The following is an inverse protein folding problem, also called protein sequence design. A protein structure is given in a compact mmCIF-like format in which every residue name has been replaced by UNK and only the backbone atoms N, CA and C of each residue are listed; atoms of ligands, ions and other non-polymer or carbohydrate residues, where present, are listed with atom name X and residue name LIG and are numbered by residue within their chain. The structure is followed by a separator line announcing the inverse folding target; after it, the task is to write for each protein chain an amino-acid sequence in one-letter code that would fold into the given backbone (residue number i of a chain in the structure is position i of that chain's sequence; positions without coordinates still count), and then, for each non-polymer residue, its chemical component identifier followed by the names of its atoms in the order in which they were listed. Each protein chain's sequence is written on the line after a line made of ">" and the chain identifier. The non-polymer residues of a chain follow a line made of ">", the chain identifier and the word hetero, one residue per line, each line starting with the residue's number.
data_IF_733557418292
#
_entry.id   IF_733557418292
#
_cell.length_a   1.000
_cell.length_b   1.000
_cell.length_c   1.000
_cell.angle_alpha   90.00
_cell.angle_beta   90.00
_cell.angle_gamma   90.00
#
_symmetry.space_group_name_H-M   'P 1'
#
loop_
_entity.id
_entity.type
_entity.pdbx_description
1 polymer ?
#
# COMPACT_ATOMS: atom_id res chain seq x y z
N UNK A 1 10.58 18.58 2.91
CA UNK A 1 9.84 17.41 3.33
C UNK A 1 11.05 16.97 4.70
N UNK A 2 10.97 16.93 5.88
CA UNK A 2 12.05 16.26 6.63
C UNK A 2 11.54 14.66 6.89
N UNK A 3 12.31 13.96 7.36
CA UNK A 3 12.41 12.71 8.07
C UNK A 3 11.04 11.98 8.56
N UNK A 4 10.70 12.82 9.61
CA UNK A 4 9.80 12.48 10.48
C UNK A 4 8.07 13.01 9.34
N UNK A 5 7.86 13.99 8.54
CA UNK A 5 7.16 13.97 8.07
C UNK A 5 6.80 12.78 6.61
N UNK A 6 7.99 12.36 6.08
CA UNK A 6 7.69 11.14 5.62
C UNK A 6 7.64 9.90 6.07
N UNK A 7 7.95 9.65 7.49
CA UNK A 7 7.92 8.68 7.71
C UNK A 7 6.15 8.62 8.59
N UNK A 8 5.53 9.74 8.87
CA UNK A 8 4.21 9.76 9.28
C UNK A 8 3.45 9.41 7.88
N UNK A 9 3.78 9.93 6.25
CA UNK A 9 3.10 9.61 5.29
C UNK A 9 3.21 8.01 5.28
N UNK A 10 4.17 7.64 5.03
CA UNK A 10 4.75 6.09 4.97
C UNK A 10 4.03 5.47 5.86
N UNK A 11 3.77 5.77 7.14
CA UNK A 11 3.16 4.87 8.35
C UNK A 11 1.35 4.92 7.85
N UNK A 12 0.90 6.16 7.33
CA UNK A 12 -0.19 6.67 7.42
C UNK A 12 -1.04 5.34 6.07
N UNK A 13 -0.09 5.56 4.91
CA UNK A 13 -0.45 4.89 3.69
C UNK A 13 -0.24 3.28 4.01
N UNK A 14 0.28 2.62 4.73
CA UNK A 14 0.86 1.27 5.17
C UNK A 14 -0.24 1.09 5.89
N UNK A 15 -1.01 2.16 6.95
CA UNK A 15 -1.54 1.43 7.66
C UNK A 15 -3.41 1.49 6.49
N UNK A 16 -3.35 2.56 5.81
CA UNK A 16 -4.80 2.19 4.88
C UNK A 16 -4.85 0.81 4.04
N UNK A 17 -3.58 0.66 3.47
CA UNK A 17 -3.40 -0.61 3.29
C UNK A 17 -3.62 -1.73 3.59
N UNK A 18 -3.11 -1.75 5.09
CA UNK A 18 -3.21 -3.17 5.51
C UNK A 18 -4.84 -3.22 5.99
N UNK A 19 -5.30 -2.22 7.03
CA UNK A 19 -6.92 -1.96 6.75
C UNK A 19 -7.36 -2.23 6.01
N UNK A 20 -7.79 -2.00 4.78
CA UNK A 20 -8.08 -1.91 3.55
C UNK A 20 -8.44 -3.79 2.99
N UNK A 21 -7.27 -4.30 3.41
CA UNK A 21 -6.53 -5.66 2.49
C UNK A 21 -7.28 -6.87 4.19
N UNK A 22 -7.06 -6.09 5.07
CA UNK A 22 -7.61 -7.44 5.91
C UNK A 22 -9.36 -6.75 6.41
N UNK A 23 -10.00 -5.74 5.91
CA UNK A 23 -11.27 -5.68 5.34
C UNK A 23 -11.75 -6.64 4.59
N UNK A 24 -11.15 -6.86 3.02
CA UNK A 24 -11.38 -7.24 2.23
C UNK A 24 -10.96 -8.26 1.90
N UNK A 25 -9.67 -8.93 1.98
CA UNK A 25 -8.87 -10.32 2.22
C UNK A 25 -10.54 -11.01 3.08
N UNK A 26 -10.59 -12.38 2.25
CA UNK A 26 -11.18 -13.40 3.35
C UNK A 26 -10.32 -14.06 3.83
N UNK A 27 -10.42 -14.98 4.55
CA UNK A 27 -9.79 -16.53 5.25
C UNK A 27 -9.27 -17.37 3.66
N UNK A 28 -10.30 -17.33 2.93
CA UNK A 28 -9.84 -18.30 2.00
C UNK A 28 -9.08 -17.40 0.63
N UNK A 29 -8.01 -16.85 0.95
CA UNK A 29 -7.32 -15.67 -0.23
C UNK A 29 -8.49 -14.85 -1.12
N UNK A 30 -9.50 -14.92 -1.19
CA UNK A 30 -10.56 -14.19 -1.92
C UNK A 30 -10.65 -13.43 -1.62
N UNK A 31 -10.72 -12.38 -2.48
CA UNK A 31 -11.26 -11.11 -2.34
C UNK A 31 -12.89 -10.27 -2.77
N UNK A 32 -13.40 -10.15 -1.85
CA UNK A 32 -14.33 -9.60 -2.22
C UNK A 32 -14.39 -7.72 -2.73
N UNK A 33 -15.39 -7.33 -3.70
CA UNK A 33 -15.36 -6.49 -4.33
C UNK A 33 -15.21 -5.09 -3.18
N UNK A 34 -14.71 -4.29 -3.52
CA UNK A 34 -14.20 -2.54 -3.05
C UNK A 34 -14.95 -2.40 -2.93
N UNK A 35 -16.14 -1.20 -2.36
CA UNK A 35 -16.65 0.11 -2.54
C UNK A 35 -16.09 0.96 -3.46
N UNK A 36 -16.54 1.36 -4.23
CA UNK A 36 -15.50 2.55 -5.45
C UNK A 36 -15.11 3.78 -4.55
N UNK A 37 -16.25 3.86 -3.48
CA UNK A 37 -15.54 5.31 -2.69
C UNK A 37 -14.73 4.78 -2.18
N UNK A 38 -14.40 3.84 -1.16
CA UNK A 38 -13.20 3.31 -0.36
C UNK A 38 -11.77 2.76 -1.43
N UNK A 39 -12.15 1.97 -2.74
CA UNK A 39 -10.75 2.22 -3.52
C UNK A 39 -10.38 3.76 -4.19
N UNK A 40 -11.46 4.43 -4.39
CA UNK A 40 -10.71 6.31 -4.29
C UNK A 40 -10.30 6.92 -3.38
N UNK A 41 -10.55 6.58 -1.94
CA UNK A 41 -9.96 7.24 -1.39
C UNK A 41 -8.68 6.76 -0.83
N UNK A 42 -8.45 5.07 -1.07
CA UNK A 42 -7.27 4.47 -0.96
C UNK A 42 -6.32 4.93 -2.28
N UNK A 43 -6.91 5.08 -3.49
CA UNK A 43 -5.89 5.16 -4.32
C UNK A 43 -5.27 6.98 -4.09
N UNK A 44 -6.20 7.56 -3.88
CA UNK A 44 -5.15 8.94 -3.42
C UNK A 44 -4.41 9.01 -2.35
N UNK A 45 -4.25 8.01 -1.09
CA UNK A 45 -3.91 7.84 0.06
C UNK A 45 -2.68 7.26 -0.82
N UNK A 46 -2.76 6.77 -1.53
CA UNK A 46 -1.26 6.19 -2.10
C UNK A 46 -0.29 7.09 -3.33
N UNK A 47 -1.41 8.03 -4.56
CA UNK A 47 -0.74 8.79 -4.86
C UNK A 47 -0.20 10.04 -3.92
N UNK A 48 -0.69 10.75 -2.68
CA UNK A 48 -0.01 11.11 -1.82
C UNK A 48 0.93 10.56 -1.09
N UNK A 49 1.05 9.58 -0.34
CA UNK A 49 2.26 8.91 -0.12
C UNK A 49 3.56 8.74 -1.21
N UNK A 50 3.18 8.30 -2.49
CA UNK A 50 4.26 8.52 -3.79
C UNK A 50 4.56 9.82 -4.31
N UNK A 51 4.12 10.68 -3.60
CA UNK A 51 4.56 12.12 -3.90
C UNK A 51 5.60 12.56 -3.23
N UNK A 52 5.27 12.28 -1.92
CA UNK A 52 5.84 12.52 -0.44
C UNK A 52 6.98 11.95 -0.69
N UNK A 53 7.04 10.40 -0.96
CA UNK A 53 8.23 9.75 -0.72
C UNK A 53 9.40 10.59 -2.01
N UNK A 54 8.96 10.29 -3.27
CA UNK A 54 9.46 11.43 -4.25
C UNK A 54 10.39 12.45 -3.36
N UNK A 55 9.94 13.23 -2.91
CA UNK A 55 10.16 14.64 -2.34
C UNK A 55 11.04 14.45 -1.19
N UNK A 56 10.73 13.05 -0.46
CA UNK A 56 11.57 13.05 0.54
C UNK A 56 12.80 12.28 0.32
N UNK A 57 13.18 11.43 -1.04
CA UNK A 57 14.33 11.08 -1.23
C UNK A 57 15.40 12.04 -2.66
N UNK A 58 14.47 13.14 -2.83
CA UNK A 58 15.28 14.19 -3.08
C UNK A 58 16.09 15.51 -2.30
N UNK A 59 15.32 14.90 -0.59
CA UNK A 59 16.05 15.82 0.52
C UNK A 59 17.23 14.69 0.93
N UNK A 60 16.65 13.74 1.32
CA UNK A 60 17.87 12.85 1.02
C UNK A 60 17.66 11.47 0.72
N UNK A 61 19.02 11.08 0.20
CA UNK A 61 19.08 9.85 -0.57
C UNK A 61 19.17 8.51 0.05
N UNK A 62 19.63 8.63 1.42
CA UNK A 62 19.25 7.14 2.27
C UNK A 62 17.91 6.74 2.31
N UNK A 63 17.03 7.49 2.12
CA UNK A 63 15.67 6.95 2.10
C UNK A 63 14.99 6.66 0.65
N UNK A 64 15.84 6.40 -0.49
CA UNK A 64 15.39 5.85 -1.58
C UNK A 64 14.82 4.39 -1.50
N UNK A 65 15.88 3.69 -0.95
CA UNK A 65 15.59 1.70 -0.88
C UNK A 65 13.90 1.88 -0.39
N UNK A 66 13.75 2.57 0.86
CA UNK A 66 12.56 2.73 1.54
C UNK A 66 11.03 3.10 0.64
N UNK A 67 11.52 4.34 0.23
CA UNK A 67 10.44 5.26 -0.81
C UNK A 67 10.54 4.18 -2.01
N UNK A 68 11.14 3.32 -2.98
CA UNK A 68 11.10 2.06 -3.46
C UNK A 68 10.46 1.24 -3.07
N UNK A 69 10.27 0.76 -1.93
CA UNK A 69 9.93 -0.52 -1.60
C UNK A 69 7.77 0.08 -1.26
N UNK A 70 7.80 1.50 -0.71
CA UNK A 70 6.61 2.16 -0.62
C UNK A 70 6.06 2.10 -2.51
N UNK A 71 6.85 2.70 -3.15
CA UNK A 71 6.21 2.61 -4.53
C UNK A 71 5.99 1.32 -5.34
N UNK A 72 6.64 0.45 -4.53
CA UNK A 72 6.45 -1.04 -5.19
C UNK A 72 4.78 -1.60 -4.39
N UNK A 73 4.94 -1.80 -3.64
CA UNK A 73 3.19 -1.75 -2.45
C UNK A 73 2.15 -1.05 -3.08
N UNK A 74 2.73 0.52 -3.46
CA UNK A 74 1.54 1.17 -3.74
C UNK A 74 1.14 0.73 -5.39
N UNK A 75 2.42 0.16 -6.40
CA UNK A 75 1.66 -0.43 -7.63
C UNK A 75 1.16 -1.63 -7.19
N UNK A 76 1.23 -2.76 -6.69
CA UNK A 76 1.18 -3.74 -6.30
C UNK A 76 -0.48 -3.72 -5.88
N UNK A 77 -0.67 -2.87 -5.18
CA UNK A 77 -1.50 -2.47 -4.40
C UNK A 77 -3.38 -2.39 -5.25
N UNK A 78 -2.75 -0.83 -6.17
CA UNK A 78 -3.18 -0.60 -7.13
C UNK A 78 -3.83 -1.33 -8.57
N UNK A 79 -3.39 -1.85 -8.87
CA UNK A 79 -3.10 -3.52 -9.63
C UNK A 79 -4.17 -4.29 -9.66
N UNK A 80 -4.59 -4.14 -7.72
CA UNK A 80 -5.27 -5.59 -7.11
C UNK A 80 -6.30 -4.88 -7.16
N UNK A 81 -6.79 -3.33 -7.19
CA UNK A 81 -7.59 -2.40 -7.46
C UNK A 81 -8.86 -2.56 -8.40
N UNK A 82 -8.12 -1.89 -9.50
CA UNK A 82 -8.48 -1.73 -11.15
C UNK A 82 -8.84 -3.31 -11.59
N UNK A 83 -8.70 -4.38 -10.93
CA UNK A 83 -9.10 -5.75 -12.28
C UNK A 83 -10.62 -5.93 -10.88
N UNK A 84 -11.22 -5.32 -10.57
CA UNK A 84 -12.31 -5.81 -9.13
C UNK A 84 -14.00 -5.76 -9.89
N UNK A 85 -13.75 -4.69 -11.18
CA UNK A 85 -14.91 -4.57 -11.65
C UNK A 85 -15.65 -6.19 -12.60
N UNK A 86 -16.22 -6.77 -11.74
CA UNK A 86 -16.92 -8.07 -12.41
C UNK A 86 -15.93 -9.09 -11.74
N UNK A 87 -15.04 -9.26 -11.10
CA UNK A 87 -14.30 -10.50 -10.69
C UNK A 87 -15.52 -11.72 -10.44
N UNK A 88 -14.62 -12.62 -11.80
CA UNK A 88 -15.27 -13.81 -11.61
C UNK A 88 -13.89 -14.73 -10.51
N UNK A 89 -14.47 -15.97 -9.94
CA UNK A 89 -13.94 -16.62 -9.22
C UNK A 89 -12.16 -16.81 -9.22
N UNK A 90 -12.24 -16.92 -10.75
CA UNK A 90 -10.48 -16.98 -10.67
C UNK A 90 -10.05 -16.14 -10.52
N UNK A 91 -10.29 -14.60 -10.68
CA UNK A 91 -9.47 -13.50 -10.43
C UNK A 91 -9.31 -12.86 -9.33
N UNK A 92 -10.88 -13.27 -8.93
CA UNK A 92 -11.15 -12.83 -7.07
C UNK A 92 -9.70 -14.27 -5.91
N UNK A 93 -8.99 -14.49 -6.26
CA UNK A 93 -8.14 -15.86 -5.95
C UNK A 93 -6.72 -14.91 -5.82
N UNK A 94 -6.64 -14.85 -7.25
CA UNK A 94 -5.23 -13.99 -7.64
C UNK A 94 -5.15 -12.25 -6.91
N UNK A 95 -6.42 -11.72 -7.00
CA UNK A 95 -6.53 -10.44 -6.41
C UNK A 95 -6.60 -10.90 -4.92
N UNK A 96 -6.70 -11.93 -3.98
CA UNK A 96 -6.50 -12.39 -2.68
C UNK A 96 -4.81 -12.39 -2.37
N UNK A 97 -4.47 -12.99 -3.34
CA UNK A 97 -3.22 -13.44 -2.96
C UNK A 97 -2.38 -11.88 -3.53
N UNK A 98 -2.36 -11.14 -3.95
CA UNK A 98 -2.08 -10.12 -4.54
C UNK A 98 -2.35 -9.57 -3.22
N UNK A 99 -3.50 -8.98 -3.05
CA UNK A 99 -3.68 -8.02 -1.70
C UNK A 99 -3.05 -8.67 -0.22
N UNK A 100 -2.75 -10.40 -0.13
CA UNK A 100 -2.41 -10.62 0.66
C UNK A 100 -0.63 -10.32 1.21
N UNK A 101 0.43 -10.45 -0.48
CA UNK A 101 1.67 -9.74 -0.74
C UNK A 101 1.98 -8.47 0.15
N UNK A 102 0.57 -7.80 -0.78
CA UNK A 102 0.46 -5.87 0.06
C UNK A 102 0.28 -5.98 1.06
N UNK A 103 -0.12 -6.68 1.42
CA UNK A 103 -0.21 -6.26 3.59
C UNK A 103 1.20 -6.91 3.82
N UNK A 104 1.69 -8.33 3.40
CA UNK A 104 3.25 -8.68 4.19
C UNK A 104 4.25 -7.08 3.58
N UNK A 105 4.69 -6.98 2.80
CA UNK A 105 5.12 -5.96 2.18
C UNK A 105 4.34 -4.61 2.91
N UNK A 106 3.57 -4.16 3.36
CA UNK A 106 3.82 -3.39 3.93
C UNK A 106 4.10 -3.03 5.34
N UNK A 107 3.58 -4.46 6.35
CA UNK A 107 4.23 -4.59 7.95
C UNK A 107 5.74 -4.70 7.52
N UNK A 108 6.32 -5.26 6.19
CA UNK A 108 7.71 -5.23 6.29
C UNK A 108 7.83 -3.60 6.30
N UNK A 109 7.33 -2.62 5.62
CA UNK A 109 7.77 -1.02 5.72
C UNK A 109 7.74 -0.84 7.09
N UNK A 110 6.53 -0.83 7.72
CA UNK A 110 6.59 -0.21 9.23
C UNK A 110 7.78 -0.78 9.99
N UNK A 111 7.91 -2.30 10.05
CA UNK A 111 9.19 -2.75 10.27
C UNK A 111 10.82 -1.71 10.29
N UNK A 112 10.79 -1.51 9.50
CA UNK A 112 11.87 -0.69 8.67
C UNK A 112 12.03 1.14 8.98
N UNK A 113 10.77 1.64 8.80
CA UNK A 113 10.48 2.88 9.79
C UNK A 113 10.64 3.06 10.77
N UNK A 114 10.68 1.72 11.73
CA UNK A 114 10.72 1.42 13.00
C UNK A 114 11.94 1.22 13.40
N UNK A 115 12.96 0.39 12.80
CA UNK A 115 14.49 0.29 12.58
C UNK A 115 15.36 1.48 12.59
N UNK A 116 14.25 2.58 11.75
CA UNK A 116 15.46 3.48 11.03
C UNK A 116 15.12 4.79 12.24
N UNK A 117 14.11 4.50 12.97
CA UNK A 117 14.05 5.17 14.10
C UNK A 117 12.77 6.66 13.76
N UNK A 118 12.19 6.00 12.34
CA UNK A 118 11.17 6.78 11.60
C UNK A 118 10.01 6.74 11.91
#
# INVERSE_FOLDING_TARGET
>A
MDKLQFAALAKAMVNSITTLVDKHLTADVTWCPVPREEGLAMEKSIVNARSATRDAVAADPALKELADRIDSVADYTLASFNGLEGCEDEACAMHGGRAGSARNQAKGITLELTRLGL
#
